data_IF_410793863518
#
_entry.id   IF_410793863518
#
_cell.length_a   1.000
_cell.length_b   1.000
_cell.length_c   1.000
_cell.angle_alpha   90.00
_cell.angle_beta   90.00
_cell.angle_gamma   90.00
#
_symmetry.space_group_name_H-M   'P 1'
#
loop_
_entity.id
_entity.type
_entity.pdbx_description
1 polymer ?
#
# COMPACT_ATOMS: atom_id res chain seq x y z
N UNK A 1 -7.06 42.53 -17.68
CA UNK A 1 -7.33 41.16 -18.13
C UNK A 1 -8.97 40.91 -17.20
N UNK A 2 -9.83 40.54 -17.77
CA UNK A 2 -10.93 40.32 -17.51
C UNK A 2 -10.80 39.00 -16.76
N UNK A 3 -11.32 38.24 -16.50
CA UNK A 3 -11.37 36.80 -15.79
C UNK A 3 -12.26 36.56 -16.32
N UNK A 4 -11.68 34.80 -17.06
CA UNK A 4 -13.39 34.22 -17.73
C UNK A 4 -14.26 33.57 -16.85
N UNK A 5 -15.48 33.82 -17.41
CA UNK A 5 -16.46 33.50 -16.45
C UNK A 5 -16.58 31.94 -15.99
N UNK A 6 -16.23 31.72 -14.84
CA UNK A 6 -16.34 30.18 -14.39
C UNK A 6 -17.73 29.40 -14.95
N UNK A 7 -18.03 28.42 -15.78
CA UNK A 7 -19.14 28.08 -16.56
C UNK A 7 -19.28 27.02 -15.22
N UNK A 8 -20.85 26.62 -15.26
CA UNK A 8 -21.55 25.22 -14.70
C UNK A 8 -21.05 24.42 -15.09
N UNK A 9 -20.33 24.18 -16.31
CA UNK A 9 -19.38 22.96 -16.55
C UNK A 9 -18.10 22.81 -16.07
N UNK A 10 -17.68 23.72 -15.33
CA UNK A 10 -16.41 24.02 -14.31
C UNK A 10 -16.90 23.52 -13.12
N UNK A 11 -17.70 24.23 -12.77
CA UNK A 11 -18.24 24.04 -11.52
C UNK A 11 -18.53 22.22 -10.92
N UNK A 12 -19.46 21.81 -12.20
CA UNK A 12 -19.73 20.16 -11.97
C UNK A 12 -18.23 19.79 -12.35
N UNK A 13 -17.32 19.63 -12.87
CA UNK A 13 -15.71 18.96 -13.07
C UNK A 13 -15.09 18.91 -11.64
N UNK A 14 -15.56 19.90 -10.66
CA UNK A 14 -14.57 20.24 -9.41
C UNK A 14 -15.27 19.32 -8.48
N UNK A 15 -16.14 18.46 -8.56
CA UNK A 15 -16.63 17.70 -7.18
C UNK A 15 -17.15 16.17 -8.02
N UNK A 16 -16.41 15.40 -8.13
CA UNK A 16 -16.05 14.33 -7.43
C UNK A 16 -15.15 13.37 -6.80
N UNK A 17 -15.22 13.69 -5.59
CA UNK A 17 -14.33 13.54 -4.43
C UNK A 17 -14.87 11.79 -4.78
N UNK A 18 -13.45 11.32 -5.04
CA UNK A 18 -13.69 9.34 -5.36
C UNK A 18 -13.31 8.67 -3.61
N UNK A 19 -13.28 9.63 -2.55
CA UNK A 19 -13.25 9.06 -1.84
C UNK A 19 -14.93 8.67 -1.05
N UNK A 20 -14.59 7.13 -0.37
CA UNK A 20 -15.89 6.77 -0.23
C UNK A 20 -16.36 7.69 1.16
N UNK A 21 -18.26 7.57 1.94
CA UNK A 21 -18.70 8.65 2.61
C UNK A 21 -17.77 8.30 4.00
N UNK A 22 -18.00 9.87 4.70
CA UNK A 22 -17.33 9.69 5.88
C UNK A 22 -16.91 8.75 6.60
N UNK A 23 -18.23 7.79 6.98
CA UNK A 23 -17.99 6.88 7.82
C UNK A 23 -17.49 5.22 7.56
N UNK A 24 -17.41 5.01 6.07
CA UNK A 24 -16.50 3.96 5.55
C UNK A 24 -15.40 4.45 5.51
N UNK A 25 -14.76 5.51 5.25
CA UNK A 25 -13.33 5.69 5.28
C UNK A 25 -13.36 5.79 7.14
N UNK A 26 -14.02 6.09 7.98
CA UNK A 26 -13.07 5.85 8.97
C UNK A 26 -13.23 4.47 10.18
N UNK A 27 -14.35 3.34 9.32
CA UNK A 27 -14.33 1.89 9.34
C UNK A 27 -12.96 1.68 8.80
N UNK A 28 -12.37 2.36 7.50
CA UNK A 28 -11.25 1.45 6.67
C UNK A 28 -9.70 2.34 7.64
N UNK A 29 -10.23 3.27 8.16
CA UNK A 29 -8.92 4.13 8.97
C UNK A 29 -8.74 2.85 10.32
N UNK A 30 -9.82 2.46 10.50
CA UNK A 30 -9.99 1.54 12.34
C UNK A 30 -9.42 0.20 12.11
N UNK A 31 -9.36 -0.27 10.61
CA UNK A 31 -9.24 -1.75 10.17
C UNK A 31 -7.90 -1.28 9.91
N UNK A 32 -7.31 -0.79 9.31
CA UNK A 32 -5.79 0.15 8.96
C UNK A 32 -4.85 -0.33 10.11
N UNK A 33 -5.98 0.54 11.49
CA UNK A 33 -4.94 1.11 12.71
C UNK A 33 -4.88 -0.59 13.48
N UNK A 34 -5.91 -1.53 13.14
CA UNK A 34 -6.05 -2.66 13.72
C UNK A 34 -4.80 -3.87 13.33
N UNK A 35 -4.76 -3.60 12.24
CA UNK A 35 -3.97 -4.40 10.73
C UNK A 35 -2.64 -4.07 11.82
N UNK A 36 -2.43 -2.97 11.91
CA UNK A 36 -1.16 -2.05 12.08
C UNK A 36 -0.06 -2.28 13.30
N UNK A 37 -0.78 -2.30 14.26
CA UNK A 37 -1.27 -2.93 15.63
C UNK A 37 -0.57 -4.38 15.28
N UNK A 38 -1.33 -5.17 14.39
CA UNK A 38 -1.01 -6.71 14.72
C UNK A 38 -0.09 -7.28 14.86
N UNK A 39 0.55 -8.78 14.81
CA UNK A 39 1.28 -9.09 14.25
C UNK A 39 1.65 -9.47 13.03
N UNK A 40 2.76 -9.95 12.67
CA UNK A 40 2.48 -10.44 11.38
C UNK A 40 1.86 -12.05 10.97
N UNK A 41 0.85 -12.36 10.23
CA UNK A 41 0.04 -13.27 10.27
C UNK A 41 0.82 -14.20 9.04
N UNK A 42 1.57 -13.98 8.56
CA UNK A 42 2.28 -14.91 7.92
C UNK A 42 3.10 -15.42 7.71
N UNK A 43 4.14 -16.54 7.45
CA UNK A 43 5.16 -17.04 7.43
C UNK A 43 6.05 -17.69 5.99
N UNK A 44 6.91 -17.84 6.12
CA UNK A 44 8.06 -18.06 4.92
C UNK A 44 7.29 -18.89 4.06
N UNK A 45 7.40 -18.64 2.67
CA UNK A 45 6.06 -19.67 1.66
C UNK A 45 5.23 -19.16 1.39
N UNK A 46 4.60 -18.40 1.81
CA UNK A 46 3.21 -17.82 2.27
C UNK A 46 3.01 -17.00 0.65
N UNK A 47 1.92 -17.86 0.25
CA UNK A 47 1.60 -16.64 -1.45
C UNK A 47 0.77 -15.40 -1.11
N UNK A 48 1.23 -13.96 -1.10
CA UNK A 48 0.24 -12.62 -0.63
C UNK A 48 0.02 -11.97 -1.74
N UNK A 49 -0.39 -11.12 -1.49
CA UNK A 49 -0.78 -9.87 -2.22
C UNK A 49 -1.05 -8.64 -2.04
N UNK A 50 -0.94 -7.25 -2.37
CA UNK A 50 -0.95 -6.29 -1.71
C UNK A 50 -2.18 -5.71 -1.75
N UNK A 51 -2.89 -5.28 -0.10
CA UNK A 51 -4.63 -4.90 -0.73
C UNK A 51 -4.83 -3.91 -1.65
N UNK A 52 -5.62 -3.73 -2.43
CA UNK A 52 -6.08 -2.57 -3.19
C UNK A 52 -6.19 -1.47 -2.14
N UNK A 53 -5.72 -0.46 -2.68
CA UNK A 53 -6.02 0.74 -2.08
C UNK A 53 -5.25 1.18 -0.26
N UNK A 54 -4.01 0.50 -0.65
CA UNK A 54 -3.12 0.95 0.63
C UNK A 54 -1.63 1.31 0.32
N UNK A 55 -1.89 2.08 -1.17
CA UNK A 55 -0.11 2.69 -1.73
C UNK A 55 0.47 1.71 -2.47
N UNK A 56 0.13 0.74 -2.77
CA UNK A 56 1.15 -0.31 -3.49
C UNK A 56 0.24 -0.69 -4.79
N UNK A 57 1.10 -0.57 -6.36
CA UNK A 57 0.47 -0.25 -7.64
C UNK A 57 0.54 -1.89 -8.11
N UNK A 58 0.80 -2.86 -7.62
CA UNK A 58 0.61 -4.23 -7.91
C UNK A 58 -0.18 -4.62 -6.96
N UNK A 59 -1.20 -3.99 -5.90
CA UNK A 59 -2.33 -4.90 -5.50
C UNK A 59 -3.34 -6.20 -6.68
N UNK A 60 -3.14 -6.89 -6.30
CA UNK A 60 -3.57 -8.22 -7.14
C UNK A 60 -2.63 -9.46 -7.75
N UNK A 61 -1.11 -9.11 -7.40
CA UNK A 61 -0.30 -9.44 -8.50
C UNK A 61 0.19 -10.24 -7.32
N UNK A 62 0.70 -11.73 -7.79
CA UNK A 62 0.83 -12.63 -7.06
C UNK A 62 2.81 -12.46 -6.28
N UNK A 63 2.78 -12.64 -4.69
CA UNK A 63 3.77 -12.38 -3.95
C UNK A 63 4.46 -13.31 -3.34
N UNK A 64 5.54 -13.76 -2.91
CA UNK A 64 5.91 -14.83 -2.25
C UNK A 64 6.46 -14.18 -0.56
N UNK A 65 6.44 -14.75 0.18
CA UNK A 65 7.20 -14.45 1.51
C UNK A 65 8.56 -15.41 1.53
N UNK A 66 9.79 -14.58 1.67
CA UNK A 66 10.92 -15.03 1.64
C UNK A 66 11.57 -15.05 2.90
N UNK A 67 11.00 -13.57 3.81
CA UNK A 67 11.46 -13.63 5.49
C UNK A 67 10.18 -12.73 6.00
N UNK A 68 10.47 -13.49 7.26
CA UNK A 68 9.71 -12.25 8.35
C UNK A 68 10.70 -12.34 9.64
N UNK A 69 10.83 -10.72 9.64
CA UNK A 69 11.50 -10.39 10.66
C UNK A 69 10.88 -10.67 11.75
N UNK A 70 11.86 -10.97 12.91
CA UNK A 70 11.50 -11.26 14.24
C UNK A 70 11.27 -9.85 14.88
N UNK A 71 11.65 -9.09 14.67
CA UNK A 71 11.01 -7.65 15.22
C UNK A 71 11.02 -6.24 14.23
N UNK A 72 9.56 -6.28 14.03
CA UNK A 72 9.67 -4.40 12.46
C UNK A 72 10.79 -4.11 12.75
N UNK A 73 11.20 -3.54 11.59
CA UNK A 73 12.03 -2.47 11.41
C UNK A 73 11.67 -0.89 10.97
N UNK A 74 11.53 -0.32 11.64
CA UNK A 74 11.60 1.10 11.06
C UNK A 74 12.02 1.77 10.70
N UNK A 75 11.56 2.25 9.25
CA UNK A 75 12.89 3.09 8.76
C UNK A 75 12.83 4.35 9.05
N UNK A 76 13.18 4.38 10.15
CA UNK A 76 13.47 6.83 10.31
C UNK A 76 14.74 6.74 9.93
N UNK A 77 16.13 6.13 9.55
CA UNK A 77 17.20 6.65 9.41
C UNK A 77 17.10 7.15 7.58
N UNK A 78 17.23 8.11 7.37
CA UNK A 78 17.65 8.77 6.00
C UNK A 78 18.97 7.99 5.78
N UNK A 79 19.02 7.46 4.21
CA UNK A 79 20.04 6.85 3.96
C UNK A 79 20.66 8.01 2.44
N UNK A 80 21.65 7.73 1.85
CA UNK A 80 22.44 8.11 0.83
C UNK A 80 21.32 7.65 -0.68
N UNK A 81 20.13 7.11 -0.31
CA UNK A 81 19.50 6.70 -1.33
C UNK A 81 17.55 7.09 -0.51
N UNK A 82 17.83 7.43 0.63
CA UNK A 82 16.39 7.28 1.07
C UNK A 82 16.30 8.55 1.77
N UNK A 83 15.10 9.65 1.46
CA UNK A 83 15.01 11.07 2.53
C UNK A 83 13.96 11.14 3.31
N UNK A 84 14.01 11.92 4.20
CA UNK A 84 13.02 11.78 5.05
C UNK A 84 11.61 12.44 4.43
N UNK A 85 11.28 12.85 3.30
CA UNK A 85 10.69 12.97 1.94
C UNK A 85 9.87 11.66 1.07
N UNK A 86 10.61 10.85 1.16
CA UNK A 86 10.23 9.26 0.69
C UNK A 86 8.73 8.63 1.63
N UNK A 87 8.05 8.24 0.45
CA UNK A 87 7.05 7.46 1.09
C UNK A 87 7.21 6.25 2.10
N UNK A 88 8.49 5.76 1.67
CA UNK A 88 8.95 4.59 2.41
C UNK A 88 9.55 5.25 3.90
N UNK A 89 9.54 6.56 4.33
CA UNK A 89 10.05 7.18 5.53
C UNK A 89 9.07 6.73 6.44
N UNK A 90 9.55 5.87 7.99
CA UNK A 90 8.85 5.53 8.89
C UNK A 90 7.68 4.56 8.62
N UNK A 91 7.71 3.73 7.20
CA UNK A 91 7.44 2.19 7.19
C UNK A 91 7.91 1.41 8.61
N UNK A 92 6.82 0.26 8.63
CA UNK A 92 6.93 -0.97 9.19
C UNK A 92 7.21 -2.46 8.77
N UNK A 93 8.30 -2.06 8.57
CA UNK A 93 9.44 -3.41 7.47
C UNK A 93 9.23 -4.59 8.36
N UNK A 94 8.33 -5.27 8.16
CA UNK A 94 8.38 -6.85 8.84
C UNK A 94 8.09 -7.95 8.32
N UNK A 95 8.02 -7.85 6.95
CA UNK A 95 8.47 -9.30 6.06
C UNK A 95 9.33 -8.93 4.42
N UNK A 96 9.97 -9.63 4.01
CA UNK A 96 10.50 -9.42 2.76
C UNK A 96 10.19 -10.58 1.68
N UNK A 97 9.50 -9.96 0.58
CA UNK A 97 8.95 -10.25 -0.66
C UNK A 97 9.33 -10.73 -1.36
N UNK A 98 9.07 -11.35 -2.79
CA UNK A 98 9.73 -11.63 -3.95
C UNK A 98 8.51 -11.44 -4.58
N UNK A 99 8.23 -10.89 -5.39
CA UNK A 99 7.28 -10.99 -6.91
C UNK A 99 7.87 -10.39 -7.93
N UNK A 100 7.09 -10.39 -9.19
CA UNK A 100 7.66 -9.91 -10.90
C UNK A 100 7.27 -8.75 -10.53
N UNK A 101 8.17 -7.58 -11.65
CA UNK A 101 8.14 -6.32 -11.84
C UNK A 101 7.50 -6.87 -13.12
N UNK A 102 7.20 -5.40 -13.86
CA UNK A 102 6.62 -5.48 -15.44
C UNK A 102 7.77 -5.97 -16.21
N UNK A 103 8.78 -5.83 -16.01
CA UNK A 103 9.73 -5.96 -17.14
C UNK A 103 10.07 -7.69 -16.73
N UNK A 104 9.33 -8.53 -16.29
CA UNK A 104 9.10 -9.88 -15.76
C UNK A 104 10.44 -9.99 -15.21
N UNK A 105 11.21 -9.54 -14.70
CA UNK A 105 12.48 -9.72 -13.47
C UNK A 105 11.80 -10.17 -12.06
N UNK A 106 12.28 -11.06 -11.23
CA UNK A 106 12.08 -11.46 -9.76
C UNK A 106 13.05 -10.25 -9.03
N UNK A 107 12.16 -9.54 -8.36
CA UNK A 107 12.60 -8.51 -7.29
C UNK A 107 12.18 -8.55 -6.03
N UNK A 108 13.32 -8.37 -4.74
CA UNK A 108 12.97 -8.39 -3.45
C UNK A 108 13.07 -7.46 -2.90
N UNK A 109 11.78 -7.22 -1.96
CA UNK A 109 11.60 -6.02 -1.16
C UNK A 109 11.22 -6.33 0.24
N UNK A 110 11.52 -5.10 1.13
CA UNK A 110 10.97 -5.45 2.09
C UNK A 110 9.51 -4.61 2.23
N UNK A 111 8.38 -4.94 3.16
CA UNK A 111 7.05 -4.51 2.74
C UNK A 111 6.63 -4.45 4.63
N UNK A 112 5.36 -4.08 4.38
CA UNK A 112 4.90 -4.20 5.67
C UNK A 112 3.74 -5.19 5.63
N UNK A 113 3.43 -5.86 6.51
CA UNK A 113 2.68 -7.04 6.56
C UNK A 113 0.73 -6.75 6.76
N UNK A 114 0.66 -5.90 7.02
CA UNK A 114 -0.47 -5.06 7.72
C UNK A 114 -1.27 -4.79 6.06
N UNK A 115 -0.09 -4.76 5.18
CA UNK A 115 -0.43 -4.30 3.42
C UNK A 115 -1.48 -5.44 3.06
N UNK A 116 -0.99 -6.34 3.13
CA UNK A 116 -1.02 -7.84 2.71
C UNK A 116 -2.38 -8.36 3.03
N UNK A 117 -2.90 -9.41 2.11
CA UNK A 117 -3.26 -10.69 2.58
C UNK A 117 -3.19 -11.98 1.19
N UNK A 118 -4.02 -13.05 1.73
CA UNK A 118 -3.28 -13.96 1.12
C UNK A 118 -4.56 -13.49 -0.21
N UNK A 119 -3.53 -14.01 -1.22
CA UNK A 119 -3.81 -14.42 -2.70
C UNK A 119 -4.30 -15.87 -2.68
N UNK A 120 -5.10 -15.23 -3.67
CA UNK A 120 -6.22 -16.52 -3.84
C UNK A 120 -6.25 -16.95 -5.21
N UNK A 121 -5.56 -16.11 -5.99
CA UNK A 121 -5.72 -17.03 -7.43
C UNK A 121 -6.68 -16.51 -8.63
N UNK A 122 -8.05 -15.74 -7.82
CA UNK A 122 -8.58 -14.69 -8.68
C UNK A 122 -8.64 -13.39 -9.41
N UNK A 123 -8.70 -13.36 -10.35
CA UNK A 123 -8.43 -12.33 -10.99
C UNK A 123 -9.54 -10.84 -10.00
N UNK A 124 -8.75 -10.07 -9.29
CA UNK A 124 -10.24 -9.29 -8.34
C UNK A 124 -9.48 -8.09 -9.77
N UNK A 125 -10.97 -7.74 -9.73
CA UNK A 125 -11.37 -6.82 -11.25
C UNK A 125 -11.19 -4.86 -10.93
#
# INVERSE_FOLDING_TARGET
MPSEPVTLASLLAQSQDKRPIPEAQVATLIEACERYRSPCPFKVGDIVTPRVGLGYSDGGLPHVILEVADEPHRHFAPTEGASIYASAFGSRLDVRVANFVKSGEIVAFWQESWRLEPWTGEDRP
#
